data_IF_256594551347
#
_entry.id   IF_256594551347
#
_cell.length_a   1.000
_cell.length_b   1.000
_cell.length_c   1.000
_cell.angle_alpha   90.00
_cell.angle_beta   90.00
_cell.angle_gamma   90.00
#
_symmetry.space_group_name_H-M   'P 1'
#
loop_
_entity.id
_entity.type
_entity.pdbx_description
1 polymer ?
#
# COMPACT_ATOMS: atom_id res chain seq x y z
N UNK A 1 28.14 10.72 5.49
CA UNK A 1 28.69 10.84 4.33
C UNK A 1 28.88 9.61 3.80
N UNK A 2 28.25 8.78 3.29
CA UNK A 2 29.02 7.28 2.79
C UNK A 2 28.27 7.26 1.31
N UNK A 3 28.80 7.11 0.45
CA UNK A 3 28.67 7.49 -1.09
C UNK A 3 28.87 5.77 -1.37
N UNK A 4 27.52 5.35 -2.07
CA UNK A 4 27.30 4.14 -2.88
C UNK A 4 27.11 4.18 -4.33
N UNK A 5 28.15 4.57 -5.08
CA UNK A 5 27.98 4.64 -6.36
C UNK A 5 28.50 2.79 -6.54
N UNK A 6 27.48 1.90 -7.44
CA UNK A 6 27.86 0.92 -8.08
C UNK A 6 26.26 1.01 -9.18
N UNK A 7 25.97 1.45 -10.05
CA UNK A 7 26.98 0.65 -11.50
C UNK A 7 26.44 -0.76 -11.42
N UNK A 8 25.71 -1.66 -12.34
CA UNK A 8 25.57 -1.31 -13.59
C UNK A 8 24.93 -1.90 -13.90
N UNK A 9 23.40 -1.91 -14.91
CA UNK A 9 22.61 -3.12 -16.10
C UNK A 9 22.06 -2.51 -17.50
N UNK A 10 22.64 -2.17 -17.81
CA UNK A 10 22.33 -1.57 -19.30
C UNK A 10 22.57 -2.72 -20.74
N UNK A 11 21.77 -3.33 -21.07
CA UNK A 11 21.59 -4.65 -21.79
C UNK A 11 21.84 -3.90 -23.01
N UNK A 12 22.76 -3.05 -24.22
CA UNK A 12 23.04 -2.52 -25.06
C UNK A 12 23.00 -3.67 -26.09
N UNK A 13 22.22 -3.08 -26.90
CA UNK A 13 22.28 -3.72 -28.37
C UNK A 13 23.31 -4.84 -28.89
N UNK A 14 22.97 -5.46 -29.45
CA UNK A 14 23.87 -6.56 -30.38
C UNK A 14 23.29 -5.98 -32.04
N UNK A 15 24.25 -5.42 -32.30
CA UNK A 15 23.37 -4.79 -34.14
C UNK A 15 25.24 -5.67 -34.87
N UNK A 16 24.99 -7.02 -35.46
CA UNK A 16 25.96 -6.81 -36.92
C UNK A 16 25.59 -8.20 -37.91
N UNK A 17 24.76 -7.48 -38.78
CA UNK A 17 24.85 -7.94 -40.20
C UNK A 17 25.83 -8.96 -40.48
N UNK A 18 25.23 -10.00 -41.11
CA UNK A 18 25.49 -10.95 -42.79
C UNK A 18 24.57 -10.70 -43.52
N UNK A 19 24.27 -9.65 -44.36
CA UNK A 19 23.66 -9.78 -45.45
C UNK A 19 24.64 -10.53 -47.06
N UNK A 20 23.74 -11.44 -47.66
CA UNK A 20 24.40 -11.45 -49.14
C UNK A 20 22.89 -12.03 -49.92
N UNK A 21 22.35 -11.17 -50.60
CA UNK A 21 21.74 -11.27 -51.26
C UNK A 21 21.80 -12.55 -52.77
N UNK A 22 21.11 -12.99 -52.80
CA UNK A 22 20.78 -14.34 -53.27
C UNK A 22 19.46 -13.35 -54.66
N UNK A 23 18.96 -13.38 -55.85
CA UNK A 23 19.09 -12.05 -56.70
C UNK A 23 18.24 -13.74 -57.32
N UNK A 24 16.76 -14.39 -57.07
CA UNK A 24 15.93 -15.32 -57.42
C UNK A 24 14.54 -14.76 -58.12
N UNK A 25 14.43 -14.39 -59.30
CA UNK A 25 13.58 -13.89 -59.91
C UNK A 25 12.38 -14.99 -59.82
N UNK A 26 10.84 -14.98 -59.83
CA UNK A 26 9.78 -15.79 -60.65
C UNK A 26 8.91 -16.21 -59.62
N UNK A 27 7.64 -15.34 -59.58
CA UNK A 27 6.42 -15.82 -59.66
C UNK A 27 5.86 -15.82 -58.25
N UNK A 28 4.08 -14.70 -58.87
CA UNK A 28 2.91 -14.68 -57.91
C UNK A 28 2.72 -15.98 -57.38
N UNK A 29 2.93 -15.60 -56.25
CA UNK A 29 1.44 -15.92 -55.22
C UNK A 29 1.35 -15.33 -53.47
N UNK A 30 0.29 -15.29 -53.20
CA UNK A 30 -0.89 -15.21 -51.88
C UNK A 30 -0.04 -15.40 -50.60
N UNK A 31 0.29 -14.42 -49.49
CA UNK A 31 0.54 -14.60 -47.92
C UNK A 31 0.49 -13.48 -47.26
N UNK A 32 0.04 -12.85 -47.32
CA UNK A 32 0.31 -11.91 -45.56
C UNK A 32 0.36 -12.82 -44.65
N UNK A 33 1.56 -12.65 -44.40
CA UNK A 33 2.09 -13.28 -43.16
C UNK A 33 1.88 -12.27 -42.06
N UNK A 34 1.20 -12.35 -40.97
CA UNK A 34 1.13 -11.72 -39.67
C UNK A 34 2.00 -11.54 -39.22
N UNK A 35 3.03 -10.40 -39.12
CA UNK A 35 3.87 -10.29 -38.23
C UNK A 35 3.39 -10.51 -36.70
N UNK A 36 4.04 -11.21 -36.25
CA UNK A 36 3.92 -11.54 -34.55
C UNK A 36 4.33 -10.30 -33.98
N UNK A 37 3.39 -9.28 -33.87
CA UNK A 37 3.63 -7.89 -32.53
C UNK A 37 3.55 -8.83 -31.38
N UNK A 38 4.69 -8.76 -30.53
CA UNK A 38 5.21 -8.73 -29.32
C UNK A 38 3.71 -7.74 -28.73
N UNK A 39 3.11 -8.52 -27.84
CA UNK A 39 1.95 -7.74 -27.29
C UNK A 39 2.30 -7.41 -25.81
N UNK A 40 3.09 -6.11 -25.71
CA UNK A 40 3.26 -5.86 -24.83
C UNK A 40 1.83 -5.17 -23.61
N UNK A 41 1.97 -6.37 -23.22
CA UNK A 41 0.94 -6.20 -21.68
C UNK A 41 0.57 -4.76 -21.09
N UNK A 42 -0.84 -4.11 -21.04
CA UNK A 42 -0.78 -2.64 -20.45
C UNK A 42 -0.59 -2.89 -19.29
N UNK A 43 -0.18 -1.81 -18.41
CA UNK A 43 0.02 -1.42 -17.48
C UNK A 43 -1.16 -2.20 -15.94
N UNK A 44 -2.57 -2.12 -16.73
CA UNK A 44 -3.63 -2.70 -16.13
C UNK A 44 -4.09 -3.78 -16.17
N UNK A 45 -3.69 -4.71 -17.54
CA UNK A 45 -3.66 -6.18 -17.63
C UNK A 45 -2.58 -6.95 -16.91
N UNK A 46 -1.42 -5.56 -16.27
CA UNK A 46 -0.59 -6.67 -14.85
C UNK A 46 -1.45 -6.64 -13.79
N UNK A 47 -2.23 -5.90 -13.70
CA UNK A 47 -3.38 -5.68 -12.54
C UNK A 47 -3.97 -6.84 -12.52
N UNK A 48 -4.51 -6.98 -13.49
CA UNK A 48 -6.11 -7.68 -13.85
C UNK A 48 -7.09 -6.44 -13.93
N UNK A 49 -6.81 -5.73 -14.02
CA UNK A 49 -7.80 -3.94 -14.16
C UNK A 49 -8.29 -3.97 -12.26
N UNK A 50 -8.24 -4.87 -11.83
CA UNK A 50 -8.44 -4.33 -10.36
C UNK A 50 -8.22 -3.72 -9.30
N UNK A 51 -8.55 -2.69 -8.50
CA UNK A 51 -7.99 -2.32 -7.26
C UNK A 51 -8.49 -3.00 -6.31
N UNK A 52 -7.75 -3.85 -5.10
CA UNK A 52 -8.67 -4.33 -3.84
C UNK A 52 -8.71 -3.51 -2.96
N UNK A 53 -10.14 -2.83 -3.26
CA UNK A 53 -9.99 -2.09 -1.72
C UNK A 53 -10.52 -2.61 -0.21
N UNK A 54 -11.51 -2.13 0.77
CA UNK A 54 -11.67 -2.69 1.86
C UNK A 54 -13.02 -2.61 2.23
N UNK A 55 -13.55 -2.98 3.31
CA UNK A 55 -15.14 -2.48 3.48
C UNK A 55 -15.78 -1.69 2.88
N UNK A 56 -16.85 -2.02 2.04
CA UNK A 56 -17.87 -1.05 1.40
C UNK A 56 -18.25 0.06 2.52
N UNK A 57 -18.11 1.51 1.74
CA UNK A 57 -18.12 2.75 2.59
C UNK A 57 -17.23 3.83 3.42
N UNK A 58 -16.08 2.58 3.19
CA UNK A 58 -14.76 3.46 4.33
C UNK A 58 -14.39 4.71 3.39
N UNK A 59 -14.23 5.23 4.14
CA UNK A 59 -13.42 6.43 3.33
C UNK A 59 -12.53 6.89 2.37
N UNK A 60 -11.80 5.72 2.29
CA UNK A 60 -10.65 5.49 1.47
C UNK A 60 -11.30 4.90 0.25
N UNK A 61 -12.71 3.83 -0.12
CA UNK A 61 -13.05 3.50 -0.77
C UNK A 61 -13.80 4.56 -1.76
N UNK A 62 -14.21 5.77 -1.41
CA UNK A 62 -14.97 6.68 -2.05
C UNK A 62 -13.69 7.57 -2.49
N UNK A 63 -12.39 8.33 -1.85
CA UNK A 63 -11.83 8.85 -2.46
C UNK A 63 -10.85 7.73 -3.34
N UNK A 64 -11.00 6.50 -3.46
CA UNK A 64 -10.89 5.58 -4.80
C UNK A 64 -11.33 5.37 -5.87
N UNK A 65 -12.43 5.52 -5.96
CA UNK A 65 -13.61 5.99 -6.56
C UNK A 65 -13.34 6.63 -7.47
N UNK A 66 -13.35 8.27 -6.73
CA UNK A 66 -12.58 8.99 -7.12
C UNK A 66 -11.67 9.82 -7.75
N UNK A 67 -10.57 8.79 -7.75
CA UNK A 67 -9.43 8.68 -7.80
C UNK A 67 -9.41 7.82 -9.46
N UNK A 68 -10.30 6.72 -9.54
CA UNK A 68 -10.42 5.99 -10.89
C UNK A 68 -11.13 7.13 -12.00
N UNK A 69 -12.07 8.06 -11.52
CA UNK A 69 -12.81 8.69 -12.27
C UNK A 69 -11.92 10.35 -12.53
N UNK A 70 -11.53 10.31 -11.86
CA UNK A 70 -10.23 12.03 -11.96
C UNK A 70 -8.92 11.49 -12.90
N UNK A 71 -8.56 10.31 -12.70
CA UNK A 71 -7.26 10.02 -13.34
C UNK A 71 -7.19 8.86 -14.44
N UNK A 72 -8.72 9.34 -14.92
CA UNK A 72 -9.14 8.52 -16.25
C UNK A 72 -8.22 7.24 -16.41
N UNK A 73 -8.62 6.25 -14.96
CA UNK A 73 -8.49 4.82 -15.30
C UNK A 73 -9.10 3.84 -15.55
N UNK A 74 -9.25 3.99 -16.96
CA UNK A 74 -10.79 3.47 -17.56
C UNK A 74 -10.57 1.81 -17.70
N UNK A 75 -11.58 1.22 -16.82
CA UNK A 75 -11.70 -0.53 -16.99
C UNK A 75 -10.39 -0.71 -15.90
N UNK A 76 -10.17 -0.18 -14.75
CA UNK A 76 -10.15 -0.39 -13.24
C UNK A 76 -11.70 -0.55 -12.42
N UNK A 77 -11.71 -1.50 -12.07
CA UNK A 77 -12.59 -2.12 -10.77
C UNK A 77 -12.12 -1.29 -9.54
N UNK A 78 -12.72 -1.13 -8.98
CA UNK A 78 -12.70 -1.32 -7.49
C UNK A 78 -13.22 -2.19 -6.59
N UNK A 79 -12.73 -3.07 -6.27
CA UNK A 79 -13.41 -4.78 -5.66
C UNK A 79 -13.65 -4.51 -4.26
N UNK A 80 -14.71 -4.41 -3.73
CA UNK A 80 -15.24 -4.81 -2.18
C UNK A 80 -14.43 -5.60 -1.65
N UNK A 81 -13.61 -5.23 -0.11
CA UNK A 81 -13.36 -6.74 0.10
C UNK A 81 -13.62 -6.65 1.46
N UNK A 82 -12.80 -6.82 2.75
CA UNK A 82 -13.10 -6.12 3.43
C UNK A 82 -10.97 -6.24 3.87
N UNK A 83 -10.46 -5.71 5.52
CA UNK A 83 -9.38 -5.01 5.43
C UNK A 83 -8.33 -6.40 5.56
N UNK A 84 -8.93 -7.42 6.47
CA UNK A 84 -8.36 -8.92 5.95
C UNK A 84 -8.39 -9.31 4.56
N UNK A 85 -9.31 -9.27 4.29
CA UNK A 85 -9.24 -10.11 2.49
C UNK A 85 -8.13 -9.20 1.63
N UNK A 86 -8.15 -7.96 1.95
CA UNK A 86 -7.19 -7.00 0.97
C UNK A 86 -5.80 -7.58 1.90
N UNK A 87 -5.11 -7.48 2.87
CA UNK A 87 -3.91 -8.07 3.17
C UNK A 87 -3.81 -9.63 2.70
N UNK A 88 -4.84 -10.23 2.72
CA UNK A 88 -4.79 -11.76 2.45
C UNK A 88 -4.37 -11.42 0.73
N UNK A 89 -5.16 -11.10 -0.18
CA UNK A 89 -4.76 -10.35 -1.52
C UNK A 89 -3.04 -10.31 -1.63
N UNK A 90 -2.96 -8.86 -1.27
CA UNK A 90 -1.82 -8.60 -1.08
C UNK A 90 -0.70 -9.47 -0.55
N UNK A 91 -1.00 -10.31 0.15
CA UNK A 91 0.01 -11.45 0.66
C UNK A 91 0.17 -12.41 -0.23
N UNK A 92 -0.81 -12.85 -1.02
CA UNK A 92 -1.06 -13.90 -2.09
C UNK A 92 -0.27 -13.57 -3.69
N UNK A 93 0.12 -12.06 -3.59
CA UNK A 93 0.32 -11.76 -4.95
C UNK A 93 1.83 -11.52 -4.84
N UNK A 94 2.33 -11.04 -3.75
CA UNK A 94 3.84 -11.03 -3.00
C UNK A 94 4.11 -12.32 -3.39
N UNK A 95 3.48 -13.17 -2.24
CA UNK A 95 3.87 -14.69 -2.50
C UNK A 95 4.59 -15.45 -3.88
N UNK A 96 3.38 -15.27 -4.92
CA UNK A 96 3.25 -15.55 -6.61
C UNK A 96 3.80 -14.76 -7.50
N UNK A 97 4.73 -13.56 -6.93
CA UNK A 97 5.40 -12.24 -7.67
C UNK A 97 4.57 -12.02 -8.37
N UNK A 98 3.50 -11.55 -8.10
CA UNK A 98 2.21 -11.05 -9.25
C UNK A 98 2.09 -9.22 -8.85
N UNK A 99 1.53 -8.50 -9.69
CA UNK A 99 1.15 -7.52 -9.98
C UNK A 99 -0.24 -7.03 -8.78
N UNK A 100 0.29 -6.44 -7.65
CA UNK A 100 -1.21 -5.78 -7.13
C UNK A 100 -1.16 -4.23 -6.46
N UNK A 101 -2.89 -4.11 -6.62
CA UNK A 101 -2.51 -2.33 -6.19
C UNK A 101 -3.95 -2.52 -5.22
N UNK A 102 -3.63 -2.00 -4.22
CA UNK A 102 -4.63 -2.36 -3.19
C UNK A 102 -5.11 -0.77 -2.14
N UNK A 103 -6.41 -0.55 -1.80
CA UNK A 103 -6.63 0.46 -0.73
C UNK A 103 -5.17 0.37 0.06
N UNK A 104 -4.68 1.68 0.69
CA UNK A 104 -3.31 1.71 1.50
C UNK A 104 -3.51 2.89 2.56
N UNK A 105 -3.27 2.78 3.41
CA UNK A 105 -2.81 3.87 4.48
C UNK A 105 -2.30 3.58 5.77
N UNK A 106 -1.16 4.98 6.37
CA UNK A 106 -0.33 4.71 7.29
C UNK A 106 -0.47 5.02 8.40
N UNK A 107 -0.23 4.63 9.57
CA UNK A 107 0.38 3.47 9.88
C UNK A 107 -0.68 2.14 9.78
N UNK A 108 0.05 0.82 9.18
CA UNK A 108 -0.37 -0.17 9.07
C UNK A 108 0.99 -1.07 9.01
N UNK A 109 0.61 -1.96 10.01
CA UNK A 109 1.95 -3.53 9.75
C UNK A 109 2.77 -4.09 8.61
N UNK A 110 1.58 -3.67 7.11
CA UNK A 110 2.06 -4.26 6.17
C UNK A 110 2.83 -3.34 5.44
N UNK A 111 3.52 -2.04 6.14
CA UNK A 111 4.67 -1.41 5.65
C UNK A 111 5.82 -1.70 6.03
N UNK A 112 5.48 -2.22 7.23
CA UNK A 112 6.66 -2.81 8.39
C UNK A 112 7.22 -4.44 7.96
N UNK A 113 6.30 -5.08 7.51
CA UNK A 113 6.09 -6.65 6.87
C UNK A 113 7.06 -6.87 5.42
N UNK A 114 6.05 -5.84 4.74
CA UNK A 114 6.49 -5.98 3.03
C UNK A 114 7.10 -4.87 2.62
N UNK A 115 8.19 -4.67 1.51
CA UNK A 115 8.29 -3.67 0.65
C UNK A 115 7.52 -3.08 -0.18
N UNK A 116 6.14 -2.19 0.39
CA UNK A 116 5.59 -1.46 -0.53
C UNK A 116 5.94 0.29 -0.54
N UNK A 117 4.87 0.67 -1.64
CA UNK A 117 5.11 2.40 -1.94
C UNK A 117 3.94 3.04 -2.23
N UNK A 118 3.42 4.15 -2.03
CA UNK A 118 2.98 4.87 -2.47
C UNK A 118 2.69 5.21 -3.88
N UNK A 119 1.82 5.13 -4.53
CA UNK A 119 1.61 5.85 -5.81
C UNK A 119 1.54 7.22 -5.81
N UNK A 120 1.90 8.20 -6.81
CA UNK A 120 2.14 9.64 -6.91
C UNK A 120 0.47 9.96 -6.52
N UNK A 121 0.16 10.98 -6.08
CA UNK A 121 -1.21 11.46 -6.24
C UNK A 121 -1.37 13.31 -6.71
N UNK A 122 -0.72 13.46 -7.50
CA UNK A 122 -0.72 14.81 -8.15
C UNK A 122 -1.90 15.99 -8.47
N UNK A 123 -2.82 14.76 -8.20
CA UNK A 123 -4.75 15.93 -7.62
C UNK A 123 -4.80 15.87 -6.52
N UNK A 124 -4.20 15.17 -5.32
CA UNK A 124 -4.05 15.41 -4.04
C UNK A 124 -5.60 14.56 -3.92
N UNK A 125 -6.53 13.77 -4.68
CA UNK A 125 -8.09 12.80 -4.23
C UNK A 125 -7.33 12.50 -2.79
N UNK A 126 -6.68 11.80 -2.47
CA UNK A 126 -6.38 10.89 -1.22
C UNK A 126 -6.14 12.03 -0.16
N UNK A 127 -6.15 13.61 -0.05
CA UNK A 127 -5.46 14.34 0.54
C UNK A 127 -4.48 14.26 0.97
N UNK A 128 -3.81 15.08 2.13
CA UNK A 128 -2.80 15.24 2.52
C UNK A 128 -2.17 14.70 3.63
N UNK A 129 -1.58 15.35 4.65
CA UNK A 129 -1.51 14.45 6.20
C UNK A 129 -2.79 14.29 6.48
N UNK A 130 -2.92 12.87 7.22
CA UNK A 130 -4.08 12.76 7.98
C UNK A 130 -3.74 12.89 9.48
N UNK A 131 -4.48 12.96 10.07
CA UNK A 131 -4.15 12.75 11.88
C UNK A 131 -5.67 11.70 12.45
N UNK A 132 -4.80 11.09 13.30
CA UNK A 132 -5.75 10.48 14.29
C UNK A 132 -5.98 10.89 15.35
N UNK A 133 -7.45 11.48 15.45
CA UNK A 133 -8.37 12.27 16.41
C UNK A 133 -8.56 11.18 17.76
N UNK A 134 -8.31 11.41 18.99
CA UNK A 134 -9.17 10.98 20.13
C UNK A 134 -10.43 12.33 20.29
N UNK A 135 -11.66 11.09 20.10
CA UNK A 135 -12.98 11.70 20.23
C UNK A 135 -13.82 11.54 21.80
N UNK A 136 -14.07 12.10 22.21
CA UNK A 136 -14.89 11.89 23.62
C UNK A 136 -16.62 12.74 23.79
N UNK A 137 -16.94 12.44 24.90
CA UNK A 137 -18.67 12.76 24.66
C UNK A 137 -18.36 14.03 25.16
N UNK A 138 -19.27 15.44 25.10
CA UNK A 138 -18.89 16.82 25.60
C UNK A 138 -18.65 16.57 27.45
N UNK A 139 -19.49 15.63 28.29
CA UNK A 139 -19.86 15.52 29.32
C UNK A 139 -18.37 15.03 30.63
N UNK A 140 -17.64 14.03 29.39
CA UNK A 140 -16.88 13.68 29.93
C UNK A 140 -15.73 14.01 31.27
N UNK A 141 -15.37 15.08 30.81
CA UNK A 141 -14.30 16.37 31.25
C UNK A 141 -15.16 16.56 32.69
N UNK A 142 -15.81 16.29 32.73
CA UNK A 142 -16.87 16.62 34.35
C UNK A 142 -16.82 15.12 34.96
N UNK A 143 -17.64 14.54 34.34
CA UNK A 143 -18.00 12.76 34.63
C UNK A 143 -16.76 12.36 35.64
N UNK A 144 -15.61 11.89 34.63
CA UNK A 144 -14.57 11.84 34.85
C UNK A 144 -13.01 12.41 34.47
N UNK A 145 -12.86 13.46 34.92
CA UNK A 145 -11.74 14.70 34.80
C UNK A 145 -10.45 13.67 34.86
N UNK A 146 -9.83 12.60 35.44
CA UNK A 146 -9.04 11.89 35.11
C UNK A 146 -8.76 11.06 34.08
N UNK A 147 -9.74 10.38 33.82
CA UNK A 147 -10.37 9.39 32.54
C UNK A 147 -10.13 10.52 30.90
N UNK A 148 -10.48 12.13 31.27
CA UNK A 148 -10.66 13.18 29.98
C UNK A 148 -9.07 12.91 30.31
N UNK A 149 -8.73 13.55 31.00
CA UNK A 149 -6.90 14.31 31.58
C UNK A 149 -6.18 13.10 30.57
N UNK A 150 -6.62 11.83 31.12
CA UNK A 150 -5.34 10.64 30.50
C UNK A 150 -5.45 10.25 28.89
N UNK A 151 -7.10 10.63 28.22
CA UNK A 151 -7.33 10.26 26.33
C UNK A 151 -6.45 11.64 26.14
N UNK A 152 -6.55 12.75 26.86
CA UNK A 152 -6.18 14.37 26.04
C UNK A 152 -4.58 14.30 26.05
N UNK A 153 -4.23 13.24 26.88
CA UNK A 153 -2.48 13.45 27.17
C UNK A 153 -1.68 12.19 26.47
N UNK A 154 -2.76 11.23 26.22
CA UNK A 154 -2.51 9.96 25.01
C UNK A 154 -2.52 10.81 23.70
N UNK A 155 -0.99 9.99 23.29
CA UNK A 155 -0.33 10.54 21.88
C UNK A 155 0.61 9.15 21.92
N UNK A 156 1.13 8.61 20.73
CA UNK A 156 1.94 7.40 20.24
C UNK A 156 2.21 7.81 18.72
N UNK A 157 3.01 7.37 18.43
CA UNK A 157 3.60 8.06 17.00
C UNK A 157 3.50 6.45 16.20
N UNK A 158 3.36 6.45 14.62
CA UNK A 158 3.05 5.96 14.30
C UNK A 158 3.71 4.24 13.88
N UNK A 159 5.35 4.48 14.42
CA UNK A 159 5.92 3.57 14.40
C UNK A 159 5.66 2.76 15.40
N UNK A 160 5.53 3.17 16.26
CA UNK A 160 4.47 2.44 18.17
C UNK A 160 3.58 1.83 17.92
N UNK A 161 2.68 2.43 16.82
CA UNK A 161 1.33 1.64 16.37
C UNK A 161 1.45 0.13 15.65
N UNK A 162 2.60 0.70 14.65
CA UNK A 162 3.26 -0.59 13.56
C UNK A 162 3.58 -1.63 13.94
N UNK A 163 4.42 -1.25 14.99
CA UNK A 163 5.17 -2.77 16.33
C UNK A 163 4.15 -3.32 17.02
N UNK A 164 3.03 -2.35 17.65
CA UNK A 164 2.32 -3.44 17.95
C UNK A 164 0.86 -4.02 17.22
N UNK A 165 0.83 -3.76 15.83
CA UNK A 165 0.24 -4.32 15.05
C UNK A 165 0.53 -5.90 14.59
N UNK A 166 2.25 -5.29 14.60
CA UNK A 166 2.54 -6.27 13.57
C UNK A 166 3.00 -7.68 15.06
N UNK A 167 2.77 -7.38 16.27
CA UNK A 167 2.97 -8.06 17.23
C UNK A 167 1.46 -9.04 17.25
N UNK A 168 0.23 -8.23 17.20
CA UNK A 168 -0.81 -8.60 16.75
C UNK A 168 -0.82 -9.90 15.54
N UNK A 169 -0.72 -9.44 14.65
CA UNK A 169 -1.04 -10.00 13.14
C UNK A 169 0.07 -10.68 12.31
N UNK A 170 0.74 -10.55 12.97
CA UNK A 170 2.29 -11.59 12.50
C UNK A 170 3.15 -12.24 13.88
N UNK A 171 2.71 -12.15 14.94
CA UNK A 171 3.50 -12.67 16.41
C UNK A 171 2.44 -13.12 16.96
N UNK A 172 0.73 -13.29 15.93
CA UNK A 172 -0.23 -13.61 16.59
C UNK A 172 -0.35 -13.59 18.12
N UNK A 173 0.17 -12.38 18.86
CA UNK A 173 -0.87 -11.89 20.21
C UNK A 173 -2.13 -11.54 19.98
N UNK A 174 -2.50 -11.65 21.40
CA UNK A 174 -3.64 -10.83 21.44
C UNK A 174 -3.97 -9.56 21.38
N UNK A 175 -4.71 -8.92 20.99
CA UNK A 175 -4.53 -7.75 21.36
C UNK A 175 -3.93 -6.91 22.83
N UNK A 176 -4.43 -7.53 23.93
CA UNK A 176 -4.33 -7.18 25.32
C UNK A 176 -2.68 -7.70 25.69
N UNK A 177 -2.13 -8.62 25.49
CA UNK A 177 -0.97 -8.92 25.37
C UNK A 177 -0.35 -8.16 24.46
N UNK A 178 -0.18 -7.50 23.00
CA UNK A 178 0.46 -6.88 22.64
C UNK A 178 0.50 -5.31 23.86
N UNK A 179 -0.50 -4.57 24.01
CA UNK A 179 -0.63 -3.89 24.61
C UNK A 179 -0.03 -3.75 25.89
N UNK A 180 0.11 -5.63 26.54
CA UNK A 180 0.84 -5.17 27.60
C UNK A 180 2.21 -5.08 27.47
N UNK A 181 3.02 -5.85 26.36
CA UNK A 181 3.89 -5.67 26.02
C UNK A 181 4.90 -4.25 25.76
N UNK A 182 3.49 -3.31 24.91
CA UNK A 182 4.22 -2.29 24.51
C UNK A 182 4.28 -1.23 25.86
N UNK A 183 3.42 -1.36 26.65
CA UNK A 183 3.19 -0.64 28.50
C UNK A 183 4.91 -1.00 28.92
N UNK A 184 5.54 -2.13 28.96
CA UNK A 184 6.26 -2.81 29.58
C UNK A 184 7.37 -2.16 28.66
N UNK A 185 7.56 -2.38 27.46
CA UNK A 185 8.48 -1.85 26.98
C UNK A 185 8.71 -0.22 26.76
N UNK A 186 7.66 0.22 26.90
CA UNK A 186 7.64 2.17 26.66
C UNK A 186 6.93 2.57 28.06
N UNK A 187 7.58 2.22 28.92
CA UNK A 187 6.82 2.98 30.52
C UNK A 187 7.07 4.48 30.66
N UNK A 188 8.06 4.83 30.20
CA UNK A 188 7.99 6.23 30.19
C UNK A 188 7.13 7.37 29.51
N UNK A 189 6.75 6.64 28.19
CA UNK A 189 5.99 7.47 27.12
C UNK A 189 4.45 6.95 27.88
N UNK A 190 4.08 5.82 28.58
CA UNK A 190 2.81 5.78 29.12
C UNK A 190 2.73 6.55 30.36
N UNK A 191 3.95 6.82 30.77
CA UNK A 191 3.49 7.66 32.23
C UNK A 191 3.01 8.57 31.88
N UNK A 192 3.49 9.29 30.74
CA UNK A 192 2.93 11.00 29.71
C UNK A 192 1.35 10.99 30.02
N UNK A 193 0.94 9.76 29.62
CA UNK A 193 -0.58 9.54 29.18
C UNK A 193 -1.10 9.56 30.76
N UNK A 194 -0.79 9.30 31.58
CA UNK A 194 -1.47 9.08 33.26
C UNK A 194 -0.54 10.22 33.81
N UNK A 195 -2.63 11.22 34.21
CA UNK A 195 -2.24 12.11 34.90
C UNK A 195 -1.71 12.29 36.38
N UNK A 196 -0.94 13.13 36.81
CA UNK A 196 -0.76 13.00 38.29
C UNK A 196 -1.72 12.65 38.88
N UNK A 197 -1.61 11.92 40.27
CA UNK A 197 -2.41 11.43 41.02
C UNK A 197 -2.84 12.52 42.17
N UNK A 198 -3.49 12.62 42.43
CA UNK A 198 -4.27 13.95 43.08
C UNK A 198 -4.24 13.30 44.29
#
# INVERSE_FOLDING_TARGET
MLRWTKVLGVITAALLLLGAFVAGCGGQDTGQGQGEGKQETSVREKFGGKIIGIEPGAGIMKATEKAIEEYGLEGYELVDSSSTGMVAALQAAIKDNEWVVVTGWTPHWKFAKWDLKYLDDPKGIYGGEEEIDTIVTPTLKEEAPAAYQMLDNFYWKPADMEAVMLDINVGEMSPDDAARKFIEENQDTVKEWIPPQS
#
